data_IF_914290799914
#
_entry.id   IF_914290799914
#
_cell.length_a   1.000
_cell.length_b   1.000
_cell.length_c   1.000
_cell.angle_alpha   90.00
_cell.angle_beta   90.00
_cell.angle_gamma   90.00
#
_symmetry.space_group_name_H-M   'P 1'
#
loop_
_entity.id
_entity.type
_entity.pdbx_description
1 polymer ?
#
# COMPACT_ATOMS: atom_id res chain seq x y z
N UNK A 1 35.82 -44.70 25.55
CA UNK A 1 35.81 -43.61 24.98
C UNK A 1 34.50 -43.04 24.64
N UNK A 2 34.22 -42.20 25.32
CA UNK A 2 32.85 -41.36 25.10
C UNK A 2 33.13 -40.26 23.64
N UNK A 3 32.06 -41.41 22.50
CA UNK A 3 31.72 -40.31 21.53
C UNK A 3 30.25 -39.37 21.53
N UNK A 4 31.60 -38.39 21.96
CA UNK A 4 31.61 -36.94 21.03
C UNK A 4 30.10 -36.73 20.54
N UNK A 5 29.05 -36.63 21.85
CA UNK A 5 28.00 -35.82 21.69
C UNK A 5 27.91 -34.34 21.50
N UNK A 6 28.63 -33.74 20.17
CA UNK A 6 28.29 -32.36 20.24
C UNK A 6 28.16 -32.39 18.34
N UNK A 7 26.69 -32.29 17.72
CA UNK A 7 26.12 -31.74 16.86
C UNK A 7 25.27 -31.55 16.25
N UNK A 8 24.72 -31.06 17.04
CA UNK A 8 22.92 -30.99 17.29
C UNK A 8 22.62 -29.50 17.83
N UNK A 9 22.85 -28.45 17.67
CA UNK A 9 22.15 -26.97 18.05
C UNK A 9 22.35 -25.82 17.20
N UNK A 10 21.99 -25.75 15.94
CA UNK A 10 22.14 -24.71 15.44
C UNK A 10 20.72 -24.48 14.04
N UNK A 11 19.67 -24.49 15.25
CA UNK A 11 18.43 -23.97 14.03
C UNK A 11 18.24 -22.67 14.89
N UNK A 12 18.94 -21.86 14.14
CA UNK A 12 18.39 -20.04 14.65
C UNK A 12 17.28 -20.09 13.37
N UNK A 13 16.24 -20.21 13.83
CA UNK A 13 15.07 -19.51 13.31
C UNK A 13 15.36 -18.18 13.30
N UNK A 14 15.44 -17.70 12.12
CA UNK A 14 15.70 -16.17 12.19
C UNK A 14 13.85 -15.90 11.69
N UNK A 15 12.95 -15.59 12.71
CA UNK A 15 11.98 -15.02 12.55
C UNK A 15 11.98 -13.37 11.82
N UNK A 16 11.76 -13.79 10.80
CA UNK A 16 11.56 -12.60 9.69
C UNK A 16 10.24 -12.36 10.46
N UNK A 17 10.28 -10.75 10.97
CA UNK A 17 8.96 -10.27 11.50
C UNK A 17 8.63 -9.57 10.04
N UNK A 18 7.85 -10.51 9.34
CA UNK A 18 7.23 -9.49 8.41
C UNK A 18 5.81 -8.84 9.13
N UNK A 19 6.57 -7.66 9.16
CA UNK A 19 5.47 -6.47 9.38
C UNK A 19 3.73 -6.63 8.57
N UNK A 20 3.22 -7.18 9.60
CA UNK A 20 1.77 -7.28 8.74
C UNK A 20 0.81 -6.02 8.09
N UNK A 21 0.44 -5.95 7.02
CA UNK A 21 0.19 -4.87 5.96
C UNK A 21 -1.06 -4.61 6.67
N UNK A 22 -1.38 -3.16 7.44
CA UNK A 22 -2.46 -2.51 7.81
C UNK A 22 -3.36 -1.85 6.83
N UNK A 23 -4.54 -2.67 6.82
CA UNK A 23 -5.66 -2.04 5.87
C UNK A 23 -6.68 -1.48 6.37
N UNK A 24 -7.44 -0.67 5.58
CA UNK A 24 -8.91 -0.07 5.49
C UNK A 24 -9.59 0.25 4.77
N UNK A 25 -10.52 -0.07 4.41
CA UNK A 25 -11.65 -0.33 3.81
C UNK A 25 -12.17 1.42 3.54
N UNK A 26 -12.05 1.98 2.58
CA UNK A 26 -12.99 3.78 2.16
C UNK A 26 -13.98 3.48 1.40
N UNK A 27 -15.00 4.21 1.40
CA UNK A 27 -15.82 4.29 0.37
C UNK A 27 -16.01 5.97 -0.44
N UNK A 28 -15.71 5.64 -1.57
CA UNK A 28 -15.88 7.12 -2.53
C UNK A 28 -16.98 7.83 -2.07
N UNK A 29 -18.11 7.10 -1.86
CA UNK A 29 -19.52 8.16 -1.80
C UNK A 29 -18.77 9.44 -0.16
N UNK A 30 -18.41 8.74 0.48
CA UNK A 30 -17.98 9.33 2.01
C UNK A 30 -17.20 10.86 1.44
N UNK A 31 -16.62 11.29 0.36
CA UNK A 31 -15.69 11.97 -0.18
C UNK A 31 -16.84 12.77 -1.39
N UNK A 32 -17.90 12.42 -1.55
CA UNK A 32 -18.54 13.00 -2.72
C UNK A 32 -17.44 13.26 -4.36
N UNK A 33 -17.61 14.72 -4.71
CA UNK A 33 -16.68 14.88 -5.60
C UNK A 33 -15.45 15.07 -5.62
N UNK A 34 -15.12 15.17 -3.90
CA UNK A 34 -13.61 14.79 -3.46
C UNK A 34 -13.29 13.21 -3.78
N UNK A 35 -13.68 12.21 -4.77
CA UNK A 35 -13.45 11.02 -4.40
C UNK A 35 -12.32 10.80 -5.26
N UNK A 36 -11.04 10.55 -4.97
CA UNK A 36 -10.24 10.99 -6.54
C UNK A 36 -9.54 9.91 -7.12
N UNK A 37 -10.58 8.23 -7.38
CA UNK A 37 -10.10 6.92 -7.89
C UNK A 37 -11.37 6.79 -8.83
N UNK A 38 -11.20 5.83 -9.66
CA UNK A 38 -12.20 5.53 -10.89
C UNK A 38 -13.23 4.67 -10.61
N UNK A 39 -12.89 4.00 -9.54
CA UNK A 39 -13.80 2.75 -8.77
C UNK A 39 -14.39 2.93 -7.91
N UNK A 40 -15.47 3.05 -7.00
CA UNK A 40 -16.51 3.51 -5.96
C UNK A 40 -15.42 2.91 -4.71
N UNK A 41 -15.02 1.93 -4.29
CA UNK A 41 -14.75 1.67 -3.05
C UNK A 41 -12.89 1.44 -3.23
N UNK A 42 -12.16 1.39 -2.17
CA UNK A 42 -10.66 1.50 -1.77
C UNK A 42 -10.53 0.63 -0.45
N UNK A 43 -9.41 -0.59 -0.49
CA UNK A 43 -8.89 -0.97 0.53
C UNK A 43 -7.73 -0.13 0.50
N UNK A 44 -7.51 1.33 1.11
CA UNK A 44 -6.06 1.41 1.56
C UNK A 44 -5.44 0.82 2.64
N UNK A 45 -3.77 0.59 1.98
CA UNK A 45 -2.89 0.04 2.72
C UNK A 45 -1.78 0.50 3.22
N UNK A 46 -1.20 0.01 4.44
CA UNK A 46 0.16 0.28 4.73
C UNK A 46 1.35 -0.94 4.65
N UNK A 47 2.35 -0.78 3.90
CA UNK A 47 2.88 -2.28 3.96
C UNK A 47 4.57 -1.61 4.37
N UNK A 48 4.69 -1.75 5.34
CA UNK A 48 6.18 -2.07 5.96
C UNK A 48 6.43 -0.56 6.69
N UNK A 49 5.29 0.12 6.92
CA UNK A 49 4.89 1.13 7.56
C UNK A 49 5.13 2.16 6.90
N UNK A 50 5.46 1.90 6.09
CA UNK A 50 6.30 3.14 4.63
C UNK A 50 5.54 3.42 3.26
N UNK A 51 5.10 2.17 2.97
CA UNK A 51 4.74 2.58 1.75
C UNK A 51 3.05 2.44 1.69
N UNK A 52 2.45 3.07 1.16
CA UNK A 52 0.91 3.70 0.80
C UNK A 52 0.39 3.77 -0.47
N UNK A 53 -0.03 2.39 0.06
CA UNK A 53 -1.17 1.61 -1.31
C UNK A 53 -2.82 1.68 -1.01
N UNK A 54 -3.58 2.25 -2.33
CA UNK A 54 -4.74 1.65 -3.16
C UNK A 54 -5.46 0.61 -3.63
N UNK A 55 -5.93 -0.57 -3.03
CA UNK A 55 -6.49 -1.75 -4.14
C UNK A 55 -7.99 -1.41 -4.36
N UNK A 56 -8.38 -1.51 -5.28
CA UNK A 56 -9.38 -1.76 -5.90
C UNK A 56 -10.01 -2.88 -5.24
N UNK A 57 -11.12 -3.07 -4.87
CA UNK A 57 -12.01 -3.58 -4.27
C UNK A 57 -12.28 -4.95 -4.85
N UNK A 58 -12.52 -4.47 -6.35
CA UNK A 58 -13.15 -5.47 -7.26
C UNK A 58 -12.33 -6.18 -7.98
N UNK A 59 -11.15 -5.85 -8.62
CA UNK A 59 -10.45 -6.55 -9.13
C UNK A 59 -9.08 -6.87 -8.33
N UNK A 60 -8.55 -6.43 -7.10
CA UNK A 60 -7.48 -6.74 -6.15
C UNK A 60 -6.29 -6.04 -6.62
N UNK A 61 -6.16 -5.24 -7.57
CA UNK A 61 -5.14 -4.36 -8.44
C UNK A 61 -5.07 -3.34 -7.15
N UNK A 62 -3.30 -3.01 -7.00
CA UNK A 62 -2.94 -2.16 -6.08
C UNK A 62 -2.01 -1.06 -6.94
N UNK A 63 -2.57 -0.02 -6.31
CA UNK A 63 -1.77 1.54 -6.61
C UNK A 63 -0.74 2.18 -6.32
N UNK A 64 0.92 2.60 -6.21
CA UNK A 64 1.07 3.43 -5.31
C UNK A 64 0.74 4.49 -5.08
N UNK A 65 0.70 5.58 -3.74
CA UNK A 65 0.15 6.33 -3.58
C UNK A 65 1.32 7.49 -2.77
N UNK A 66 2.03 6.98 -2.17
CA UNK A 66 2.75 7.91 -1.14
C UNK A 66 4.26 8.04 -2.43
N UNK A 67 5.13 8.85 -2.64
CA UNK A 67 6.34 8.77 -3.51
C UNK A 67 7.38 7.43 -2.75
N UNK A 68 7.48 7.19 -1.43
CA UNK A 68 8.20 6.23 -1.49
C UNK A 68 7.91 4.80 -2.09
N UNK A 69 6.32 4.24 -2.03
CA UNK A 69 6.22 3.17 -2.76
C UNK A 69 6.03 3.40 -4.36
N UNK A 70 5.86 4.61 -4.74
CA UNK A 70 6.01 4.96 -6.45
C UNK A 70 7.65 4.50 -6.95
N UNK A 71 8.62 4.88 -6.08
CA UNK A 71 9.91 4.40 -6.15
C UNK A 71 10.19 3.14 -5.46
N UNK A 72 9.59 2.45 -5.42
CA UNK A 72 9.87 0.71 -4.67
C UNK A 72 9.05 -0.16 -6.30
N UNK A 73 7.63 0.29 -6.97
CA UNK A 73 7.30 0.33 -7.78
C UNK A 73 7.47 0.24 -8.59
N UNK A 74 8.47 1.64 -9.37
CA UNK A 74 9.47 1.85 -9.87
C UNK A 74 10.43 0.42 -10.31
N UNK A 75 11.52 0.61 -9.16
CA UNK A 75 12.72 0.19 -9.19
C UNK A 75 12.40 -1.69 -8.88
N UNK A 76 10.73 -2.31 -9.35
CA UNK A 76 10.73 -3.54 -9.17
C UNK A 76 10.87 -4.51 -7.83
N UNK A 77 11.04 -3.24 -6.47
CA UNK A 77 11.34 -4.08 -5.40
C UNK A 77 9.39 -4.42 -4.79
N UNK A 78 8.64 -3.73 -5.46
CA UNK A 78 6.74 -3.97 -5.11
C UNK A 78 6.38 -3.88 -6.07
N UNK A 79 5.59 -5.00 -6.36
CA UNK A 79 4.41 -4.88 -7.60
C UNK A 79 3.47 -3.52 -7.22
N UNK A 80 2.76 -3.37 -8.27
CA UNK A 80 2.05 -2.21 -8.47
C UNK A 80 1.86 -1.68 -9.77
N UNK A 81 0.43 -1.34 -9.96
CA UNK A 81 0.04 -0.85 -11.29
C UNK A 81 0.00 0.84 -11.32
N UNK A 82 0.46 1.43 -12.13
CA UNK A 82 0.47 3.27 -12.63
C UNK A 82 -0.67 3.57 -12.17
N UNK A 83 -0.85 4.23 -10.60
CA UNK A 83 -1.61 5.57 -10.39
C UNK A 83 -2.19 6.02 -11.11
N UNK A 84 -1.77 7.03 -12.13
CA UNK A 84 -2.57 7.88 -12.97
C UNK A 84 -3.37 7.06 -14.07
N UNK A 85 -3.78 5.89 -13.91
CA UNK A 85 -4.44 4.92 -15.15
C UNK A 85 -5.90 4.93 -13.98
N UNK A 86 -5.77 4.93 -12.81
CA UNK A 86 -7.04 5.21 -11.93
C UNK A 86 -7.46 6.24 -11.03
N UNK A 87 -6.44 7.29 -11.14
CA UNK A 87 -6.52 8.79 -10.78
C UNK A 87 -7.65 9.58 -11.25
N UNK A 88 -8.94 9.82 -11.08
CA UNK A 88 -9.59 10.57 -11.84
C UNK A 88 -8.79 12.06 -12.18
N UNK A 89 -8.91 12.87 -12.89
CA UNK A 89 -8.95 14.29 -13.38
C UNK A 89 -9.88 15.08 -12.29
N UNK A 90 -9.53 16.29 -12.55
CA UNK A 90 -10.92 17.29 -11.81
C UNK A 90 -11.53 17.88 -13.01
N UNK A 91 -13.25 17.64 -12.63
CA UNK A 91 -14.20 17.77 -13.60
C UNK A 91 -13.76 19.79 -13.76
N UNK A 92 -13.32 20.31 -12.97
CA UNK A 92 -12.69 21.73 -13.13
C UNK A 92 -11.62 22.07 -13.92
N UNK A 93 -10.64 21.33 -14.31
CA UNK A 93 -9.36 21.13 -15.20
C UNK A 93 -8.87 19.79 -15.42
N UNK A 94 -9.06 19.29 -16.55
CA UNK A 94 -8.70 17.87 -16.89
C UNK A 94 -6.90 18.04 -16.92
N UNK A 95 -6.32 18.73 -17.44
CA UNK A 95 -4.70 19.03 -16.90
C UNK A 95 -4.63 18.75 -15.19
N UNK A 96 -4.97 18.96 -14.26
CA UNK A 96 -5.33 18.49 -12.88
C UNK A 96 -6.19 17.34 -12.09
N UNK A 97 -5.59 17.10 -11.44
CA UNK A 97 -6.06 15.27 -10.61
C UNK A 97 -6.70 16.03 -9.62
N UNK A 98 -7.54 15.21 -9.13
CA UNK A 98 -8.64 14.89 -7.76
C UNK A 98 -7.40 14.92 -6.68
N UNK A 99 -7.88 16.08 -5.90
CA UNK A 99 -6.62 15.80 -4.46
C UNK A 99 -7.00 14.24 -3.88
N UNK A 100 -5.51 13.80 -3.89
CA UNK A 100 -5.47 12.50 -3.20
C UNK A 100 -5.13 12.42 -1.89
N UNK A 101 -4.67 13.64 -1.55
CA UNK A 101 -4.31 13.80 0.03
C UNK A 101 -5.34 13.43 1.52
N UNK A 102 -6.36 13.20 0.87
CA UNK A 102 -6.83 12.98 2.17
C UNK A 102 -7.10 11.26 1.94
N UNK A 103 -6.86 10.65 0.73
CA UNK A 103 -6.69 9.02 1.18
C UNK A 103 -5.52 8.60 1.20
N UNK A 104 -4.23 9.47 1.00
CA UNK A 104 -3.10 9.10 1.59
C UNK A 104 -2.71 8.97 3.09
N UNK A 105 -3.31 10.31 3.47
CA UNK A 105 -3.74 10.45 4.99
C UNK A 105 -4.16 9.35 5.90
N UNK A 106 -5.14 8.58 5.41
CA UNK A 106 -5.91 7.41 6.03
C UNK A 106 -4.47 6.31 5.57
N UNK A 107 -3.67 6.39 3.98
CA UNK A 107 -2.97 5.60 4.66
C UNK A 107 -1.59 5.99 5.30
N UNK A 108 -1.57 7.02 5.52
CA UNK A 108 -0.16 6.87 6.71
C UNK A 108 -0.87 7.06 8.02
N UNK A 109 -2.42 7.18 8.38
CA UNK A 109 -2.84 7.39 9.90
C UNK A 109 -2.26 5.52 10.08
N UNK A 110 -2.74 4.66 9.19
CA UNK A 110 -2.46 3.02 9.10
C UNK A 110 -0.76 2.95 9.03
N UNK A 111 -0.04 3.51 8.61
CA UNK A 111 1.12 3.62 9.22
C UNK A 111 1.96 4.46 10.54
N UNK A 112 0.79 4.57 11.43
CA UNK A 112 1.28 5.13 12.34
C UNK A 112 2.16 6.30 12.42
N UNK A 113 1.93 7.19 11.48
CA UNK A 113 2.57 8.43 10.78
C UNK A 113 1.54 9.92 10.34
#
# INVERSE_FOLDING_TARGET
MKHTAIALFLLSLSANALAAEKTKEIDGKAYGDAWPLTFDTAKVSCVNRLYVFVYNTATDERYPVNGTAKNAVKSGKLEGGDLNAVWRKSPEDSSQRINIGPVLDKGFSLCDR
#
